data_IF_325360068149
#
_entry.id   IF_325360068149
#
_cell.length_a   1.000
_cell.length_b   1.000
_cell.length_c   1.000
_cell.angle_alpha   90.00
_cell.angle_beta   90.00
_cell.angle_gamma   90.00
#
_symmetry.space_group_name_H-M   'P 1'
#
loop_
_entity.id
_entity.type
_entity.pdbx_description
1 polymer ?
#
# COMPACT_ATOMS: atom_id res chain seq x y z
N UNK A 1 0.65 5.65 -4.97
CA UNK A 1 2.18 5.24 -4.51
C UNK A 1 1.57 4.01 -3.88
N UNK A 2 2.40 2.86 -3.53
CA UNK A 2 1.91 1.74 -2.56
C UNK A 2 3.21 1.79 -1.15
N UNK A 3 2.27 1.57 0.07
CA UNK A 3 2.84 0.97 1.16
C UNK A 3 2.08 0.07 1.91
N UNK A 4 3.19 -0.44 3.00
CA UNK A 4 2.39 -1.84 3.53
C UNK A 4 2.49 -1.40 5.38
N UNK A 5 1.13 -1.17 5.75
CA UNK A 5 1.35 -1.02 7.87
C UNK A 5 1.27 -2.44 8.12
N UNK A 6 2.07 -2.87 8.65
CA UNK A 6 1.96 -4.36 10.07
C UNK A 6 1.30 -3.73 11.01
N UNK A 7 0.06 -4.25 11.13
CA UNK A 7 -0.73 -4.23 12.35
C UNK A 7 -1.31 -5.52 13.46
N UNK A 8 -0.83 -4.92 14.73
CA UNK A 8 -1.22 -6.11 15.63
C UNK A 8 -2.94 -7.06 15.85
N UNK A 9 -2.71 -8.37 16.12
CA UNK A 9 -4.13 -8.83 15.92
C UNK A 9 -4.80 -8.96 17.68
N UNK A 10 -5.75 -8.93 17.33
CA UNK A 10 -6.28 -9.29 18.72
C UNK A 10 -6.29 -10.95 18.95
N UNK A 11 -6.95 -11.60 19.91
CA UNK A 11 -7.42 -13.06 20.41
C UNK A 11 -8.10 -13.73 18.80
N UNK A 12 -8.62 -12.46 18.42
CA UNK A 12 -10.58 -12.89 17.30
C UNK A 12 -9.50 -13.68 16.62
N UNK A 13 -8.13 -12.97 15.42
CA UNK A 13 -7.54 -14.02 14.47
C UNK A 13 -7.50 -15.31 14.48
N UNK A 14 -7.72 -16.08 13.26
CA UNK A 14 -7.56 -17.63 12.78
C UNK A 14 -6.18 -17.78 13.35
N UNK A 15 -6.02 -18.88 12.68
CA UNK A 15 -4.53 -19.30 12.97
C UNK A 15 -3.90 -18.97 11.32
N UNK A 16 -5.08 -19.18 9.95
CA UNK A 16 -5.04 -18.79 8.90
C UNK A 16 -4.16 -17.43 8.86
N UNK A 17 -4.87 -16.49 9.23
CA UNK A 17 -4.76 -15.06 9.45
C UNK A 17 -3.67 -14.25 9.83
N UNK A 18 -3.13 -14.92 11.46
CA UNK A 18 -1.79 -14.75 12.12
C UNK A 18 -1.22 -14.86 11.49
N UNK A 19 0.01 -14.31 11.48
CA UNK A 19 1.40 -13.97 11.16
C UNK A 19 2.08 -13.36 12.32
N UNK A 20 3.75 -13.49 12.13
CA UNK A 20 4.80 -12.32 12.49
C UNK A 20 5.66 -11.76 11.51
N UNK A 21 5.71 -10.36 11.77
CA UNK A 21 6.43 -9.41 10.90
C UNK A 21 7.82 -9.51 12.08
N UNK A 22 8.92 -9.72 11.69
CA UNK A 22 10.01 -9.62 11.96
C UNK A 22 10.78 -8.18 12.23
N UNK A 23 10.89 -7.54 11.26
CA UNK A 23 11.15 -5.92 11.12
C UNK A 23 10.22 -5.57 11.90
N UNK A 24 9.03 -5.60 11.93
CA UNK A 24 8.43 -4.44 13.06
C UNK A 24 7.89 -5.38 14.80
N UNK A 25 8.41 -6.37 14.62
CA UNK A 25 8.18 -7.15 15.91
C UNK A 25 6.49 -7.41 16.24
N UNK A 26 5.69 -7.09 14.85
CA UNK A 26 4.47 -7.40 15.31
C UNK A 26 3.97 -9.05 14.86
N UNK A 27 3.10 -8.88 15.82
CA UNK A 27 1.82 -9.92 15.65
C UNK A 27 0.85 -9.88 14.82
N UNK A 28 0.87 -9.81 13.98
CA UNK A 28 -0.57 -9.68 13.29
C UNK A 28 -0.73 -9.92 11.81
N UNK A 29 -1.50 -8.94 11.12
CA UNK A 29 -1.53 -8.57 9.67
C UNK A 29 -0.77 -7.40 9.00
N UNK A 30 -0.73 -7.66 7.51
CA UNK A 30 0.09 -6.27 6.75
C UNK A 30 -0.90 -6.10 6.15
N UNK A 31 -1.48 -4.60 6.09
CA UNK A 31 -2.51 -4.18 5.43
C UNK A 31 -1.53 -3.20 3.87
N UNK A 32 -1.55 -3.77 2.88
CA UNK A 32 -1.30 -3.17 1.49
C UNK A 32 -2.04 -2.20 1.09
N UNK A 33 -2.01 -1.08 0.98
CA UNK A 33 -2.46 -0.09 0.16
C UNK A 33 -1.92 0.79 -1.36
N UNK A 34 -2.22 1.04 -2.13
CA UNK A 34 -2.28 1.55 -3.27
C UNK A 34 -3.16 3.06 -3.20
N UNK A 35 -2.67 3.99 -2.73
CA UNK A 35 -3.33 4.91 -3.54
C UNK A 35 -3.13 6.10 -4.12
N UNK A 36 -4.02 7.02 -4.45
CA UNK A 36 -4.21 8.19 -5.80
C UNK A 36 -3.09 9.22 -4.77
N UNK A 37 -3.11 10.31 -5.59
CA UNK A 37 -2.33 11.33 -4.94
C UNK A 37 -2.97 11.99 -3.99
N UNK A 38 -4.81 11.92 -3.72
CA UNK A 38 -4.69 13.04 -2.90
C UNK A 38 -5.30 11.95 -1.59
N UNK A 39 -4.70 10.86 -1.87
CA UNK A 39 -4.51 9.58 -0.56
C UNK A 39 -5.81 8.72 -0.29
N UNK A 40 -6.53 8.80 -1.47
CA UNK A 40 -7.42 7.64 -1.48
C UNK A 40 -7.51 6.22 -2.10
N UNK A 41 -7.74 5.45 -1.51
CA UNK A 41 -7.05 4.22 -2.04
C UNK A 41 -7.62 3.27 -3.47
N UNK A 42 -6.63 3.03 -3.99
CA UNK A 42 -6.92 3.04 -5.16
C UNK A 42 -7.42 1.19 -5.35
N UNK A 43 -6.45 0.62 -4.43
CA UNK A 43 -6.46 -1.11 -4.04
C UNK A 43 -6.20 -1.19 -2.57
N UNK A 44 -6.64 -2.01 -2.08
CA UNK A 44 -6.72 -2.60 -0.43
C UNK A 44 -6.44 -3.81 -0.49
N UNK A 45 -5.61 -4.51 -0.02
CA UNK A 45 -5.00 -5.86 0.19
C UNK A 45 -4.57 -6.00 1.99
N UNK A 46 -4.98 -7.42 2.61
CA UNK A 46 -4.48 -7.68 4.02
C UNK A 46 -3.63 -8.94 3.53
N UNK A 47 -2.39 -9.27 3.78
CA UNK A 47 -1.98 -10.45 4.11
C UNK A 47 -1.35 -10.75 5.53
N UNK A 48 -1.23 -11.72 5.92
CA UNK A 48 -0.60 -12.32 7.09
C UNK A 48 0.76 -12.05 7.31
N UNK A 49 0.83 -11.13 8.66
CA UNK A 49 1.92 -10.08 8.91
C UNK A 49 3.50 -11.13 8.18
N UNK A 50 3.58 -11.97 8.02
CA UNK A 50 5.06 -12.83 7.72
C UNK A 50 4.86 -12.88 6.24
N UNK A 51 4.14 -12.36 5.50
CA UNK A 51 4.23 -11.86 3.82
C UNK A 51 5.11 -10.86 3.78
N UNK A 52 5.75 -11.24 2.78
CA UNK A 52 7.15 -10.05 2.35
C UNK A 52 6.03 -8.97 1.81
N UNK A 53 6.87 -7.94 2.08
CA UNK A 53 5.58 -6.56 0.92
C UNK A 53 5.85 -6.76 -0.38
N UNK A 54 7.22 -7.67 -1.15
CA UNK A 54 7.07 -7.49 -2.96
C UNK A 54 5.64 -8.66 -2.80
N UNK A 55 5.34 -9.37 -2.36
CA UNK A 55 4.69 -10.89 -2.40
C UNK A 55 3.16 -10.51 -1.88
N UNK A 56 3.41 -9.47 -1.37
CA UNK A 56 1.90 -8.47 -0.60
C UNK A 56 1.27 -7.86 -1.53
N UNK A 57 2.26 -7.20 -2.59
CA UNK A 57 1.96 -6.45 -3.44
C UNK A 57 1.39 -6.94 -4.95
N UNK A 58 2.11 -8.14 -5.07
CA UNK A 58 2.27 -9.07 -6.43
C UNK A 58 0.90 -9.54 -5.90
N UNK A 59 -0.04 -9.85 -4.95
CA UNK A 59 -1.11 -10.35 -4.81
C UNK A 59 -1.78 -9.28 -4.92
N UNK A 60 -1.83 -8.28 -4.14
CA UNK A 60 -2.83 -6.90 -4.33
C UNK A 60 -3.01 -6.24 -5.84
N UNK A 61 -1.96 -7.05 -7.19
CA UNK A 61 -2.07 -6.50 -8.14
C UNK A 61 -2.52 -7.67 -8.85
N UNK A 62 -2.82 -8.75 -8.78
CA UNK A 62 -2.71 -9.88 -9.40
C UNK A 62 -4.41 -10.45 -9.25
N UNK A 63 -5.03 -9.68 -7.79
CA UNK A 63 -6.43 -9.61 -7.75
C UNK A 63 -6.77 -8.59 -8.15
N UNK A 64 -6.45 -7.68 -9.10
CA UNK A 64 -6.86 -6.40 -9.47
C UNK A 64 -6.78 -6.75 -10.77
N UNK A 65 -5.96 -7.82 -11.23
CA UNK A 65 -5.40 -7.82 -12.88
C UNK A 65 -6.15 -7.11 -14.03
N UNK A 66 -8.00 -7.54 -13.90
CA UNK A 66 -8.72 -7.14 -14.77
C UNK A 66 -8.70 -5.69 -14.90
N UNK A 67 -8.94 -4.58 -13.98
CA UNK A 67 -8.18 -3.41 -13.93
C UNK A 67 -7.27 -3.26 -15.20
N UNK A 68 -5.92 -3.67 -15.03
CA UNK A 68 -4.91 -3.14 -15.87
C UNK A 68 -5.84 -3.53 -17.41
N UNK A 69 -5.98 -4.99 -17.26
CA UNK A 69 -6.36 -5.62 -19.02
C UNK A 69 -7.78 -4.65 -19.59
N UNK A 70 -8.44 -4.01 -18.67
CA UNK A 70 -9.72 -3.16 -19.21
C UNK A 70 -9.21 -2.03 -19.78
N UNK A 71 -7.81 -1.28 -19.02
CA UNK A 71 -7.28 0.03 -19.94
C UNK A 71 -7.01 0.08 -21.32
N UNK A 72 -6.99 0.90 -22.25
CA UNK A 72 -6.63 0.83 -24.04
C UNK A 72 -5.27 0.92 -23.43
N UNK A 73 -4.27 0.68 -24.84
CA UNK A 73 -2.71 0.65 -24.77
C UNK A 73 -2.00 1.73 -24.99
N UNK A 74 -3.24 3.18 -25.41
CA UNK A 74 -2.68 4.25 -25.70
C UNK A 74 -2.47 5.20 -24.50
N UNK A 75 -3.02 4.97 -23.27
CA UNK A 75 -3.21 5.33 -22.06
C UNK A 75 -1.69 5.64 -21.11
N UNK A 76 -0.86 7.19 -20.64
CA UNK A 76 -0.30 7.11 -20.47
C UNK A 76 0.14 5.93 -18.90
N UNK A 77 1.39 5.53 -19.07
CA UNK A 77 1.73 4.71 -17.65
C UNK A 77 1.39 4.99 -16.41
N UNK A 78 0.72 4.18 -15.87
CA UNK A 78 0.60 4.40 -13.99
C UNK A 78 1.98 4.24 -13.49
N UNK A 79 1.67 5.19 -13.41
CA UNK A 79 3.33 5.18 -12.14
C UNK A 79 3.17 5.25 -10.72
N UNK A 80 4.04 3.71 -10.41
CA UNK A 80 3.90 3.40 -9.24
C UNK A 80 4.94 3.67 -8.81
N UNK A 81 4.84 4.48 -7.36
CA UNK A 81 5.63 4.93 -6.19
C UNK A 81 6.25 3.74 -5.12
N UNK A 82 7.17 3.33 -5.39
CA UNK A 82 7.50 2.28 -4.11
C UNK A 82 8.32 2.91 -3.22
N UNK A 83 8.71 2.27 -1.93
CA UNK A 83 9.65 2.80 -1.22
C UNK A 83 10.55 1.94 -0.86
N UNK A 84 11.48 1.80 -0.62
CA UNK A 84 13.15 1.06 -0.96
C UNK A 84 12.89 -0.43 -0.37
N UNK A 85 11.89 -0.45 0.34
CA UNK A 85 11.78 -1.92 0.82
C UNK A 85 11.19 -2.94 -0.05
N UNK A 86 10.77 -2.51 -1.31
CA UNK A 86 10.02 -3.04 -2.88
C UNK A 86 11.41 -3.44 -3.43
N UNK A 87 11.31 -4.26 -4.24
CA UNK A 87 12.11 -4.72 -5.27
C UNK A 87 11.81 -4.85 -6.57
N UNK A 88 11.99 -3.39 -7.64
CA UNK A 88 11.14 -3.51 -8.87
C UNK A 88 11.27 -4.57 -9.79
N UNK A 89 12.81 -5.34 -9.81
CA UNK A 89 13.32 -6.65 -10.61
C UNK A 89 12.27 -7.25 -10.04
N UNK A 90 12.18 -7.58 -9.15
CA UNK A 90 11.64 -8.63 -8.69
C UNK A 90 9.97 -8.89 -8.85
N UNK A 91 9.23 -7.61 -8.50
CA UNK A 91 7.99 -7.85 -8.95
C UNK A 91 7.83 -7.44 -10.38
N UNK A 92 8.56 -6.62 -11.04
CA UNK A 92 8.00 -6.79 -12.97
C UNK A 92 8.23 -8.83 -13.24
N UNK A 93 9.56 -9.33 -12.91
CA UNK A 93 9.39 -10.56 -13.47
C UNK A 93 7.91 -11.43 -12.25
N UNK A 94 7.72 -11.47 -11.93
CA UNK A 94 6.78 -12.16 -11.23
C UNK A 94 5.08 -11.78 -12.07
N UNK A 95 4.99 -10.04 -12.06
CA UNK A 95 3.76 -9.65 -12.58
C UNK A 95 3.93 -9.75 -13.98
N UNK A 96 4.64 -9.91 -14.94
CA UNK A 96 4.59 -10.37 -16.12
C UNK A 96 4.07 -11.67 -16.70
N UNK A 97 4.55 -12.83 -15.62
CA UNK A 97 3.93 -13.98 -15.52
C UNK A 97 2.66 -14.45 -15.22
N UNK A 98 1.79 -12.95 -14.71
CA UNK A 98 0.71 -13.63 -14.44
C UNK A 98 -0.17 -12.55 -16.06
N UNK A 99 0.59 -11.55 -16.60
CA UNK A 99 -0.02 -10.83 -17.61
C UNK A 99 1.24 -10.06 -18.12
N UNK A 100 1.79 -10.45 -19.47
CA UNK A 100 3.15 -10.77 -20.17
C UNK A 100 2.82 -8.70 -20.51
N UNK A 101 1.89 -7.77 -21.14
CA UNK A 101 2.36 -6.87 -21.23
C UNK A 101 1.84 -5.61 -20.12
N UNK A 102 1.88 -6.31 -19.13
CA UNK A 102 1.93 -5.35 -17.70
C UNK A 102 2.59 -4.20 -17.56
N UNK A 103 3.95 -4.64 -17.96
CA UNK A 103 5.05 -3.16 -17.81
C UNK A 103 4.72 -2.34 -19.03
N UNK A 104 3.54 -2.39 -20.11
CA UNK A 104 3.41 -1.22 -20.95
C UNK A 104 2.25 -0.68 -20.41
N UNK A 105 1.89 -0.85 -18.78
CA UNK A 105 0.52 -0.17 -18.13
C UNK A 105 0.83 0.54 -17.35
N UNK A 106 2.19 0.09 -16.52
CA UNK A 106 2.40 0.22 -15.52
C UNK A 106 3.99 0.82 -15.51
N UNK A 107 4.43 1.57 -14.20
CA UNK A 107 6.13 2.14 -14.42
C UNK A 107 5.79 1.76 -12.87
N UNK A 108 7.41 1.22 -12.49
CA UNK A 108 7.70 1.54 -10.87
C UNK A 108 8.68 2.94 -10.29
N UNK A 109 8.47 3.27 -9.60
CA UNK A 109 9.14 4.67 -9.88
C UNK A 109 10.25 4.40 -7.88
N UNK A 110 10.91 4.16 -7.50
CA UNK A 110 11.13 4.13 -6.42
C UNK A 110 11.08 6.10 -5.70
N UNK A 111 10.79 6.33 -4.62
CA UNK A 111 10.25 7.12 -3.75
C UNK A 111 11.63 7.43 -3.02
N UNK A 112 12.66 8.39 -3.84
CA UNK A 112 13.78 8.25 -3.49
C UNK A 112 13.37 9.49 -2.33
N UNK A 113 14.84 9.23 -1.41
CA UNK A 113 14.89 10.43 -0.17
C UNK A 113 16.18 11.67 -0.87
N UNK A 114 16.15 12.70 -0.92
CA UNK A 114 17.19 13.13 -1.23
C UNK A 114 18.42 13.20 -0.17
N UNK A 115 19.77 13.09 -1.00
CA UNK A 115 21.01 12.71 -0.51
C UNK A 115 21.77 13.44 0.32
N UNK A 116 22.74 13.08 0.92
CA UNK A 116 23.19 14.47 1.59
C UNK A 116 23.77 15.63 0.67
N UNK A 117 23.92 15.30 -0.09
CA UNK A 117 24.59 16.14 -1.10
C UNK A 117 23.67 17.29 -1.62
N UNK A 118 22.59 16.38 -2.09
CA UNK A 118 21.37 17.60 -2.49
C UNK A 118 21.04 18.12 -1.38
N UNK A 119 20.52 17.99 -0.43
CA UNK A 119 19.82 18.49 0.53
C UNK A 119 21.01 19.73 0.93
N UNK A 120 22.13 19.94 0.66
CA UNK A 120 23.41 20.62 0.91
C UNK A 120 23.45 21.70 -0.23
N UNK A 121 22.99 21.58 -1.64
CA UNK A 121 22.42 21.95 -2.92
C UNK A 121 21.76 22.71 -2.90
N UNK A 122 20.29 22.48 -2.11
CA UNK A 122 18.91 22.80 -1.69
C UNK A 122 18.77 23.43 -0.55
N UNK A 123 19.80 23.97 0.10
CA UNK A 123 20.16 24.76 1.39
C UNK A 123 19.64 23.90 2.39
N UNK A 124 18.83 23.07 2.62
CA UNK A 124 18.11 21.85 3.49
C UNK A 124 19.02 21.57 4.92
N UNK A 125 18.56 21.63 5.84
CA UNK A 125 19.38 20.80 7.10
C UNK A 125 18.20 19.94 7.58
N UNK A 126 18.60 18.98 8.40
CA UNK A 126 17.77 17.48 9.04
C UNK A 126 17.16 16.87 8.21
N UNK A 127 15.95 16.46 8.61
CA UNK A 127 14.87 15.58 7.40
C UNK A 127 13.89 16.38 6.23
N UNK A 128 14.26 15.89 5.44
CA UNK A 128 13.60 16.26 4.66
C UNK A 128 12.69 14.67 3.79
N UNK A 129 11.78 14.85 3.75
CA UNK A 129 10.56 13.95 3.60
C UNK A 129 10.95 13.37 2.21
N UNK A 130 10.67 12.20 2.08
CA UNK A 130 10.82 11.26 0.51
C UNK A 130 9.65 12.28 0.29
N UNK A 131 9.59 12.33 -1.71
CA UNK A 131 8.73 12.85 -2.58
C UNK A 131 7.64 11.86 -2.45
N UNK A 132 6.81 12.92 -2.46
CA UNK A 132 5.21 11.68 -2.34
C UNK A 132 5.13 11.22 -1.02
N UNK A 133 5.83 10.69 -0.14
CA UNK A 133 5.32 9.38 1.37
C UNK A 133 4.73 10.21 2.15
N UNK A 134 4.55 11.40 2.41
CA UNK A 134 3.42 11.79 2.89
C UNK A 134 1.94 12.10 2.57
N UNK A 135 2.05 11.45 1.76
CA UNK A 135 0.77 11.01 0.88
C UNK A 135 -0.25 9.78 1.78
N UNK A 136 0.76 8.76 1.62
CA UNK A 136 0.70 7.45 2.08
C UNK A 136 0.57 7.51 3.74
N UNK A 137 1.51 8.16 4.25
CA UNK A 137 1.58 8.22 5.85
C UNK A 137 0.20 8.88 5.81
N UNK A 138 -0.53 9.76 5.68
CA UNK A 138 -1.53 10.36 5.90
C UNK A 138 -3.03 9.68 5.60
N UNK A 139 -3.02 8.97 4.69
CA UNK A 139 -3.79 7.59 4.51
C UNK A 139 -3.80 6.73 5.92
N UNK A 140 -2.80 6.52 6.16
CA UNK A 140 -2.33 5.65 7.43
C UNK A 140 -3.12 6.18 8.74
N UNK A 141 -2.84 7.57 8.27
CA UNK A 141 -2.95 8.31 9.83
C UNK A 141 -5.13 8.56 9.88
N UNK A 142 -5.52 9.12 8.39
CA UNK A 142 -6.96 8.27 8.27
C UNK A 142 -7.78 7.24 8.67
N UNK A 143 -6.58 5.74 8.56
CA UNK A 143 -6.86 4.92 9.02
C UNK A 143 -6.92 4.83 10.77
N UNK A 144 -5.57 5.12 11.47
CA UNK A 144 -5.57 4.77 12.69
C UNK A 144 -6.68 5.86 13.56
N UNK A 145 -7.34 6.61 12.94
CA UNK A 145 -8.47 7.60 13.51
C UNK A 145 -10.08 6.20 13.83
N UNK A 146 -9.65 5.54 12.90
CA UNK A 146 -10.67 4.62 12.77
C UNK A 146 -10.93 4.17 13.96
N UNK A 147 -11.20 4.03 14.80
CA UNK A 147 -11.05 2.91 16.06
C UNK A 147 -11.04 1.72 16.08
N UNK A 148 -11.77 0.99 15.17
CA UNK A 148 -12.24 0.08 14.80
C UNK A 148 -10.87 -1.33 13.94
N UNK A 149 -9.67 0.22 13.25
CA UNK A 149 -8.48 0.21 12.61
C UNK A 149 -7.18 -0.27 13.41
N UNK A 150 -7.09 0.21 14.71
CA UNK A 150 -5.97 0.02 15.82
C UNK A 150 -5.56 -0.47 15.87
N UNK A 151 -6.17 -1.65 15.92
CA UNK A 151 -6.03 -3.51 16.07
C UNK A 151 -6.54 -4.41 14.84
N UNK A 152 -6.44 -5.33 14.39
CA UNK A 152 -6.73 -6.42 13.69
C UNK A 152 -7.63 -7.31 14.07
N UNK A 153 -9.43 -6.55 14.58
CA UNK A 153 -10.24 -7.86 15.17
C UNK A 153 -11.19 -8.55 14.62
N UNK A 154 -10.58 -8.38 13.33
CA UNK A 154 -11.42 -9.43 12.56
C UNK A 154 -10.27 -11.09 12.04
N UNK A 155 -11.65 -11.89 12.22
CA UNK A 155 -11.14 -12.97 12.33
C UNK A 155 -10.07 -13.36 10.49
N UNK A 156 -10.87 -13.13 9.43
CA UNK A 156 -10.41 -13.48 8.53
C UNK A 156 -9.89 -12.05 8.10
N UNK A 157 -8.87 -12.59 6.71
CA UNK A 157 -8.08 -11.49 5.70
C UNK A 157 -8.81 -10.29 5.11
N UNK A 158 -9.64 -11.56 4.55
CA UNK A 158 -11.10 -10.52 3.53
C UNK A 158 -12.18 -9.83 4.52
N UNK A 159 -12.51 -10.26 5.71
CA UNK A 159 -13.40 -9.03 6.58
C UNK A 159 -12.36 -7.75 6.98
N UNK A 160 -11.02 -7.81 7.35
CA UNK A 160 -10.30 -6.74 7.45
C UNK A 160 -10.16 -5.77 6.30
N UNK A 161 -10.09 -6.62 5.19
CA UNK A 161 -9.93 -5.90 3.74
C UNK A 161 -10.90 -4.55 3.71
N UNK A 162 -12.14 -5.46 4.01
CA UNK A 162 -13.40 -4.90 3.88
C UNK A 162 -13.64 -3.48 4.88
N UNK A 163 -13.47 -3.75 6.19
CA UNK A 163 -13.16 -3.00 7.10
C UNK A 163 -12.17 -1.63 6.85
N UNK A 164 -11.20 -1.99 5.95
CA UNK A 164 -10.43 -1.01 5.67
C UNK A 164 -11.24 -0.03 4.49
N UNK A 165 -12.04 -0.70 3.36
CA UNK A 165 -12.84 -0.24 2.44
C UNK A 165 -13.69 0.57 3.23
N UNK A 166 -14.14 0.23 3.98
CA UNK A 166 -15.71 0.91 4.74
C UNK A 166 -14.85 2.23 5.64
N UNK A 167 -13.78 2.18 5.96
CA UNK A 167 -13.17 3.64 6.33
C UNK A 167 -13.07 4.54 5.49
N UNK A 168 -12.52 4.08 4.56
CA UNK A 168 -12.45 4.88 3.43
C UNK A 168 -13.32 5.70 2.56
N UNK A 169 -14.39 4.52 2.45
CA UNK A 169 -15.92 5.09 1.89
C UNK A 169 -16.87 5.84 2.93
N UNK A 170 -16.66 6.01 3.93
CA UNK A 170 -17.10 6.58 5.06
C UNK A 170 -16.64 7.71 4.96
N UNK A 171 -14.75 8.04 5.02
CA UNK A 171 -14.44 9.08 4.81
C UNK A 171 -14.51 10.16 3.67
N UNK A 172 -14.90 9.02 2.54
CA UNK A 172 -15.22 9.97 1.19
C UNK A 172 -16.85 10.72 0.78
N UNK A 173 -17.46 9.76 1.73
CA UNK A 173 -18.89 10.50 1.93
C UNK A 173 -19.01 11.66 3.39
N UNK A 174 -18.17 11.74 4.11
CA UNK A 174 -18.28 12.32 5.41
C UNK A 174 -17.16 13.65 4.02
N UNK A 175 -16.33 13.90 3.02
CA UNK A 175 -16.27 15.08 2.36
C UNK A 175 -17.02 15.09 1.51
N UNK A 176 -17.88 14.53 0.46
CA UNK A 176 -18.81 14.82 -0.57
C UNK A 176 -20.18 15.69 0.32
N UNK A 177 -20.31 15.49 1.50
CA UNK A 177 -21.52 15.95 2.33
C UNK A 177 -21.24 17.22 3.10
N UNK A 178 -20.08 17.61 2.63
CA UNK A 178 -19.44 18.75 3.31
C UNK A 178 -18.97 20.04 2.13
N UNK A 179 -18.98 18.99 1.08
CA UNK A 179 -18.55 20.14 -0.50
C UNK A 179 -19.96 20.77 -0.60
#
# INVERSE_FOLDING_TARGET
MIDSQAVQNTGNASVESKGFCFYKATNGIKRHLAVDTLGFPFFTHCTKASVSDDAGLIEMLTHNIDYFRSKPMNIPKITILLDHGYHPEHLTQELEKVYPSIMRKIKFERSTKPSKQEKAKLGKSGFVPAIARGVIERSNAWMERCKILVKNFERTLSNATTKLNLCFVRLMLKRLATS
#
